data_IF_439162559259
#
_entry.id   IF_439162559259
#
_cell.length_a   1.000
_cell.length_b   1.000
_cell.length_c   1.000
_cell.angle_alpha   90.00
_cell.angle_beta   90.00
_cell.angle_gamma   90.00
#
_symmetry.space_group_name_H-M   'P 1'
#
loop_
_entity.id
_entity.type
_entity.pdbx_description
1 polymer ?
#
# COMPACT_ATOMS: atom_id res chain seq x y z
N UNK A 1 9.35 -20.18 -5.89
CA UNK A 1 8.55 -19.31 -6.69
C UNK A 1 9.65 -18.52 -7.46
N UNK A 2 9.43 -18.29 -8.72
CA UNK A 2 11.01 -17.56 -9.67
C UNK A 2 9.97 -15.60 -8.95
N UNK A 3 11.15 -14.58 -8.92
CA UNK A 3 10.80 -13.26 -8.78
C UNK A 3 9.31 -13.01 -10.02
N UNK A 4 9.43 -13.12 -11.32
CA UNK A 4 8.78 -13.16 -12.52
C UNK A 4 6.90 -14.05 -11.69
N UNK A 5 7.12 -15.43 -11.19
CA UNK A 5 5.45 -16.08 -10.82
C UNK A 5 5.38 -15.03 -9.98
N UNK A 6 6.22 -14.46 -8.68
CA UNK A 6 5.69 -13.76 -7.99
C UNK A 6 5.04 -12.23 -7.97
N UNK A 7 5.98 -11.89 -8.91
CA UNK A 7 5.27 -9.97 -9.63
C UNK A 7 4.27 -10.23 -10.03
N UNK A 8 3.55 -11.37 -10.95
CA UNK A 8 2.46 -11.92 -11.87
C UNK A 8 1.45 -12.24 -10.43
N UNK A 9 1.69 -13.29 -9.65
CA UNK A 9 0.75 -13.49 -8.27
C UNK A 9 0.26 -12.06 -7.70
N UNK A 10 1.39 -11.07 -7.56
CA UNK A 10 0.92 -10.33 -6.88
C UNK A 10 0.18 -8.88 -7.09
N UNK A 11 0.71 -8.73 -8.70
CA UNK A 11 -0.50 -8.05 -9.61
C UNK A 11 -2.00 -8.65 -9.34
N UNK A 12 -2.31 -9.86 -9.77
CA UNK A 12 -3.44 -10.39 -9.61
C UNK A 12 -3.88 -10.11 -8.24
N UNK A 13 -3.26 -10.13 -7.26
CA UNK A 13 -3.90 -9.86 -5.82
C UNK A 13 -3.98 -8.30 -5.68
N UNK A 14 -3.26 -7.52 -6.26
CA UNK A 14 -3.93 -5.72 -6.06
C UNK A 14 -5.03 -5.86 -7.01
N UNK A 15 -5.10 -6.62 -8.33
CA UNK A 15 -6.44 -6.41 -9.09
C UNK A 15 -7.48 -6.96 -8.25
N UNK A 16 -7.66 -8.09 -7.30
CA UNK A 16 -8.63 -8.30 -6.18
C UNK A 16 -8.39 -7.41 -5.15
N UNK A 17 -7.74 -6.29 -4.53
CA UNK A 17 -7.50 -4.88 -3.69
C UNK A 17 -8.53 -4.25 -4.39
N UNK A 18 -8.06 -4.22 -5.70
CA UNK A 18 -9.49 -3.39 -6.57
C UNK A 18 -10.26 -3.10 -6.73
N UNK A 19 -10.61 -4.49 -6.78
CA UNK A 19 -12.46 -4.99 -7.29
C UNK A 19 -12.93 -5.25 -5.21
N UNK A 20 -12.29 -5.70 -4.63
CA UNK A 20 -12.81 -6.34 -3.90
C UNK A 20 -12.95 -4.99 -2.53
N UNK A 21 -12.33 -4.13 -2.71
CA UNK A 21 -12.31 -2.86 -2.06
C UNK A 21 -12.88 -1.60 -2.39
N UNK A 22 -13.15 -1.60 -3.88
CA UNK A 22 -13.56 -0.62 -4.95
C UNK A 22 -13.18 0.28 -4.44
N UNK A 23 -11.31 0.45 -5.23
CA UNK A 23 -10.23 1.41 -5.68
C UNK A 23 -9.99 1.50 -6.38
N UNK A 24 -9.67 2.44 -6.28
CA UNK A 24 -9.11 3.41 -7.65
C UNK A 24 -7.60 2.87 -7.93
N UNK A 25 -6.49 3.04 -7.19
CA UNK A 25 -5.57 2.39 -6.70
C UNK A 25 -4.85 1.04 -6.19
N UNK A 26 -4.25 0.44 -6.44
CA UNK A 26 -3.73 -0.54 -5.00
C UNK A 26 -2.43 -0.46 -5.70
N UNK A 27 -1.03 -0.87 -4.53
CA UNK A 27 0.13 -0.26 -4.69
C UNK A 27 1.05 -1.42 -3.44
N UNK A 28 2.06 -2.11 -4.10
CA UNK A 28 2.89 -2.90 -2.84
C UNK A 28 4.49 -2.13 -2.75
N UNK A 29 4.58 -1.86 -1.58
CA UNK A 29 5.78 -1.38 -1.44
C UNK A 29 7.01 -1.96 -0.53
N UNK A 30 8.51 -2.41 -0.75
CA UNK A 30 9.35 -2.07 0.23
C UNK A 30 10.08 -1.73 0.70
N UNK A 31 10.17 -1.67 2.25
CA UNK A 31 10.67 -0.93 2.96
C UNK A 31 12.61 -1.67 2.88
N UNK A 32 13.02 -0.86 2.66
CA UNK A 32 14.94 -0.57 2.72
C UNK A 32 15.35 -0.37 3.80
N UNK A 33 15.99 -1.58 4.74
CA UNK A 33 16.31 -0.98 5.72
C UNK A 33 17.69 -0.14 5.81
N UNK A 34 18.77 -0.54 4.61
CA UNK A 34 19.52 -0.08 4.28
C UNK A 34 19.51 1.80 4.35
N UNK A 35 18.64 2.10 3.36
CA UNK A 35 17.94 3.04 3.09
C UNK A 35 17.06 4.33 3.64
N UNK A 36 16.15 3.58 4.21
CA UNK A 36 15.17 3.69 5.62
C UNK A 36 14.34 4.30 4.50
N UNK A 37 13.96 3.95 3.33
CA UNK A 37 12.97 4.49 2.23
C UNK A 37 12.35 3.34 2.14
N UNK A 38 10.88 3.52 1.63
CA UNK A 38 9.78 2.98 0.99
C UNK A 38 10.16 3.05 -0.61
N UNK A 39 9.98 2.51 -1.22
CA UNK A 39 9.86 1.90 -2.80
C UNK A 39 8.66 1.32 -3.13
N UNK A 40 8.15 1.66 -4.67
CA UNK A 40 6.75 0.66 -4.96
C UNK A 40 7.61 0.08 -5.71
N UNK A 41 7.03 -1.77 -5.47
CA UNK A 41 7.40 -2.21 -6.40
C UNK A 41 6.43 -2.65 -7.45
N UNK A 42 4.96 -2.43 -7.40
CA UNK A 42 4.04 -2.55 -8.28
C UNK A 42 3.03 -1.60 -7.90
N UNK A 43 2.19 -1.06 -8.85
CA UNK A 43 1.50 -0.40 -9.07
C UNK A 43 0.06 -1.03 -9.99
N UNK A 44 -1.49 -0.89 -9.95
CA UNK A 44 -2.15 -1.14 -10.16
C UNK A 44 -3.07 0.17 -9.96
N UNK A 45 -3.54 0.38 -11.08
CA UNK A 45 -4.61 1.22 -11.33
C UNK A 45 -4.11 2.92 -11.13
N UNK A 46 -2.73 3.38 -11.15
CA UNK A 46 -2.27 4.53 -11.05
C UNK A 46 -2.27 5.02 -12.48
N UNK A 47 -2.55 6.43 -11.94
CA UNK A 47 -3.05 7.35 -13.43
C UNK A 47 -1.72 8.36 -13.52
N UNK A 48 -0.43 8.13 -12.93
CA UNK A 48 1.09 8.79 -13.00
C UNK A 48 1.95 7.76 -12.93
N UNK A 49 2.44 7.90 -14.23
CA UNK A 49 3.64 6.92 -14.14
C UNK A 49 5.02 7.28 -12.97
N UNK A 50 4.85 8.51 -12.03
CA UNK A 50 5.65 9.47 -11.31
C UNK A 50 5.36 8.01 -10.15
N UNK A 51 4.23 7.49 -10.12
CA UNK A 51 3.86 6.71 -8.64
C UNK A 51 5.10 5.37 -8.20
N UNK A 52 5.60 4.89 -8.92
CA UNK A 52 6.61 3.80 -9.20
C UNK A 52 8.05 4.23 -8.54
N UNK A 53 7.97 5.35 -8.99
CA UNK A 53 9.59 6.40 -8.60
C UNK A 53 9.17 7.22 -7.65
N UNK A 54 8.69 6.93 -7.08
CA UNK A 54 7.95 7.26 -5.93
C UNK A 54 9.36 7.05 -4.51
N UNK A 55 10.24 7.59 -3.94
CA UNK A 55 11.04 7.09 -2.40
C UNK A 55 10.53 7.68 -1.37
N UNK A 56 9.79 7.55 -0.61
CA UNK A 56 9.40 7.94 0.59
C UNK A 56 10.18 7.67 1.71
N UNK A 57 10.65 8.50 3.09
CA UNK A 57 11.26 8.17 3.78
C UNK A 57 10.37 6.89 5.22
N UNK A 58 10.27 5.90 5.41
CA UNK A 58 10.19 5.26 6.64
C UNK A 58 8.98 5.88 7.38
N UNK A 59 9.76 7.04 7.83
CA UNK A 59 9.28 7.66 8.88
C UNK A 59 7.57 8.71 8.31
N UNK A 60 7.52 8.63 7.38
CA UNK A 60 6.11 9.57 6.95
C UNK A 60 5.12 9.15 6.43
N UNK A 61 3.98 9.75 6.36
CA UNK A 61 2.76 9.34 5.76
C UNK A 61 1.99 8.00 6.63
N UNK A 62 0.86 7.51 5.85
CA UNK A 62 -0.03 6.09 6.46
C UNK A 62 1.13 5.23 6.50
N UNK A 63 2.09 5.11 5.62
CA UNK A 63 2.90 3.56 4.77
C UNK A 63 3.79 3.74 5.97
N UNK A 64 4.37 4.72 6.84
CA UNK A 64 5.63 4.69 7.21
C UNK A 64 4.74 4.49 9.09
N UNK A 65 3.50 5.40 9.19
CA UNK A 65 2.61 4.68 10.77
C UNK A 65 1.93 3.31 10.57
N UNK A 66 2.08 2.78 9.34
CA UNK A 66 1.57 1.06 9.14
C UNK A 66 2.59 0.38 9.56
N UNK A 67 4.02 0.20 9.34
CA UNK A 67 5.06 -0.18 9.17
C UNK A 67 5.74 -0.33 10.59
N UNK A 68 5.27 0.82 11.30
CA UNK A 68 5.53 1.51 12.51
C UNK A 68 4.55 0.31 13.19
N UNK A 69 3.69 0.51 13.22
CA UNK A 69 2.25 -0.02 13.92
C UNK A 69 1.98 -1.43 13.98
N UNK A 70 2.59 -1.82 13.17
CA UNK A 70 1.83 -3.26 12.70
C UNK A 70 0.54 -3.00 12.36
N UNK A 71 -0.10 -1.76 12.32
CA UNK A 71 -1.71 -2.21 12.22
C UNK A 71 -1.62 -1.15 11.00
N UNK A 72 -3.20 -2.02 10.24
CA UNK A 72 -3.70 -0.90 9.50
C UNK A 72 -3.79 0.67 9.63
N UNK A 73 -3.29 1.36 8.86
CA UNK A 73 -3.73 3.04 8.86
C UNK A 73 -4.86 3.07 7.66
N UNK A 74 -5.78 4.38 8.19
CA UNK A 74 -6.89 4.51 7.38
C UNK A 74 -6.68 5.83 7.73
N UNK A 75 -7.04 6.61 6.39
CA UNK A 75 -7.52 7.99 6.07
C UNK A 75 -8.79 7.85 5.40
N UNK A 76 -9.34 8.34 6.06
CA UNK A 76 -10.89 8.30 5.84
C UNK A 76 -10.87 10.48 5.08
N UNK A 77 -12.18 9.86 4.15
CA UNK A 77 -12.97 10.96 3.72
C UNK A 77 -13.12 12.29 4.42
N UNK A 78 -13.26 13.11 3.62
CA UNK A 78 -13.94 14.60 4.25
C UNK A 78 -12.73 15.23 4.85
N UNK A 79 -11.62 15.13 4.45
CA UNK A 79 -10.19 15.73 5.19
C UNK A 79 -9.93 17.20 4.25
N UNK A 80 -9.88 18.50 4.93
CA UNK A 80 -9.67 19.57 4.26
C UNK A 80 -8.09 19.10 3.56
N UNK A 81 -8.23 20.25 2.37
CA UNK A 81 -6.74 19.91 1.64
C UNK A 81 -5.48 20.17 2.53
N UNK A 82 -5.59 21.00 3.44
CA UNK A 82 -4.23 21.18 4.22
C UNK A 82 -3.95 20.46 4.84
N UNK A 83 -5.12 19.54 5.67
CA UNK A 83 -4.94 18.27 6.20
C UNK A 83 -4.13 17.25 5.88
N UNK A 84 -4.58 16.86 4.62
CA UNK A 84 -4.21 15.71 3.55
C UNK A 84 -2.70 16.26 3.26
N UNK A 85 -2.57 17.57 2.65
CA UNK A 85 -0.99 17.40 3.02
C UNK A 85 0.06 17.63 3.69
N UNK A 86 -0.51 17.66 5.04
CA UNK A 86 0.66 17.61 6.19
C UNK A 86 1.20 15.87 6.31
N UNK A 87 -0.20 15.02 5.89
CA UNK A 87 -0.06 13.51 5.89
C UNK A 87 1.62 13.02 5.11
N UNK A 88 1.86 13.84 4.51
CA UNK A 88 3.07 13.46 3.83
C UNK A 88 3.29 12.31 3.18
N UNK A 89 2.30 12.00 2.93
CA UNK A 89 2.11 10.51 1.64
C UNK A 89 1.97 10.79 0.44
N UNK A 90 3.21 10.60 -0.10
CA UNK A 90 3.61 10.97 -1.69
C UNK A 90 2.57 10.40 -2.36
N UNK A 91 2.47 9.19 -2.34
CA UNK A 91 1.36 8.24 -3.56
C UNK A 91 0.14 8.79 -3.10
N UNK A 92 -0.33 9.38 -2.09
CA UNK A 92 -1.99 10.02 -2.06
C UNK A 92 -1.43 10.93 -2.33
N UNK A 93 -0.73 11.79 -2.53
CA UNK A 93 -0.37 13.30 -3.13
C UNK A 93 -0.64 12.70 -4.74
N UNK A 94 0.15 12.46 -5.62
CA UNK A 94 0.64 11.64 -6.72
C UNK A 94 -0.64 11.20 -7.35
N UNK A 95 -1.62 10.94 -6.51
CA UNK A 95 -2.26 9.64 -7.34
C UNK A 95 -3.75 10.72 -6.85
N UNK A 96 -3.59 12.04 -6.25
CA UNK A 96 -4.79 12.62 -6.06
C UNK A 96 -6.26 11.65 -5.39
N UNK A 97 -5.54 10.53 -4.31
CA UNK A 97 -6.54 9.93 -3.39
C UNK A 97 -7.30 11.18 -2.45
N UNK A 98 -8.42 10.58 -1.78
CA UNK A 98 -9.12 11.14 -1.08
C UNK A 98 -9.96 10.34 0.44
N UNK A 99 -9.18 9.25 0.22
CA UNK A 99 -9.39 7.99 1.04
C UNK A 99 -8.05 7.00 0.87
N UNK A 100 -7.62 6.41 1.84
CA UNK A 100 -6.58 5.63 1.74
C UNK A 100 -6.64 4.73 2.65
N UNK A 101 -5.89 3.51 2.68
CA UNK A 101 -5.44 2.84 3.54
C UNK A 101 -4.04 2.05 3.70
N UNK A 102 -3.54 2.08 4.48
CA UNK A 102 -2.00 1.43 4.01
C UNK A 102 -2.03 -0.11 5.04
N UNK A 103 -1.59 -1.15 4.58
CA UNK A 103 -1.84 -2.52 4.77
C UNK A 103 -0.29 -2.87 5.12
N UNK A 104 0.07 -3.03 6.77
CA UNK A 104 1.51 -3.41 6.86
C UNK A 104 1.38 -5.15 6.50
N UNK A 105 2.59 -5.63 5.72
CA UNK A 105 2.88 -7.03 5.59
C UNK A 105 4.09 -7.60 5.90
N UNK A 106 4.31 -8.14 6.75
CA UNK A 106 5.46 -8.75 7.14
C UNK A 106 5.76 -10.41 6.38
N UNK A 107 5.96 -10.64 5.31
CA UNK A 107 6.80 -12.45 5.09
C UNK A 107 7.24 -12.37 6.24
N UNK A 108 8.38 -11.89 6.76
CA UNK A 108 9.68 -12.27 7.50
C UNK A 108 9.78 -11.56 8.43
N UNK A 109 11.05 -11.58 9.34
CA UNK A 109 11.59 -10.84 10.43
C UNK A 109 12.09 -9.83 10.03
N UNK A 110 12.93 -9.41 8.68
CA UNK A 110 13.63 -8.54 7.86
C UNK A 110 13.55 -8.03 6.56
N UNK A 111 12.13 -8.46 6.41
CA UNK A 111 11.59 -8.06 5.09
C UNK A 111 10.19 -7.68 5.77
N UNK A 112 10.60 -6.20 5.07
CA UNK A 112 8.79 -5.18 5.84
C UNK A 112 8.11 -4.84 4.15
N UNK A 113 7.00 -5.14 4.23
CA UNK A 113 6.20 -4.85 2.77
C UNK A 113 4.72 -3.88 3.11
N UNK A 114 4.31 -3.04 2.64
CA UNK A 114 3.18 -2.67 2.67
C UNK A 114 2.62 -2.84 1.36
N UNK A 115 1.09 -3.00 1.35
CA UNK A 115 0.21 -2.41 0.35
C UNK A 115 -0.42 -1.16 0.74
N UNK A 116 -0.97 -0.36 0.20
CA UNK A 116 -1.82 0.86 -0.30
C UNK A 116 -2.93 0.37 -1.29
N UNK A 117 -3.89 1.16 -0.61
CA UNK A 117 -5.25 1.17 -1.41
C UNK A 117 -5.68 2.45 -1.09
N UNK A 118 -6.27 3.11 -2.48
CA UNK A 118 -6.51 4.31 -2.42
C UNK A 118 -7.95 4.79 -2.95
N UNK A 119 -8.60 5.25 -3.40
CA UNK A 119 -9.86 6.15 -3.33
C UNK A 119 -10.08 7.70 -4.50
N UNK A 120 -9.81 8.30 -5.23
CA UNK A 120 -10.10 9.46 -5.73
C UNK A 120 -11.45 10.15 -5.33
N UNK A 121 -12.47 9.41 -5.41
CA UNK A 121 -13.77 9.57 -4.81
C UNK A 121 -13.63 9.80 -3.37
N UNK A 122 -14.09 10.80 -2.71
CA UNK A 122 -14.61 11.37 -1.68
C UNK A 122 -15.18 10.62 -0.73
N UNK A 123 -15.39 9.03 -0.44
CA UNK A 123 -15.36 8.11 0.27
C UNK A 123 -14.75 7.42 1.42
N UNK A 124 -14.67 7.30 2.35
CA UNK A 124 -14.66 6.41 3.51
C UNK A 124 -14.71 5.09 2.89
N UNK A 125 -13.31 4.27 3.53
CA UNK A 125 -13.59 2.39 3.12
C UNK A 125 -14.74 2.08 4.47
N UNK A 126 -15.30 0.70 4.28
CA UNK A 126 -16.14 0.01 5.02
C UNK A 126 -15.47 -0.82 5.86
N UNK A 127 -16.02 -1.10 6.77
CA UNK A 127 -15.51 -2.45 7.71
C UNK A 127 -15.17 -3.79 6.61
N UNK A 128 -16.62 -3.72 5.99
CA UNK A 128 -16.11 -5.34 5.15
C UNK A 128 -15.10 -4.82 4.44
N UNK A 129 -14.98 -3.58 3.41
CA UNK A 129 -13.88 -3.35 2.18
C UNK A 129 -12.50 -3.83 3.22
N UNK A 130 -12.18 -3.09 4.61
CA UNK A 130 -11.35 -3.46 4.87
C UNK A 130 -11.27 -4.85 5.76
N UNK A 131 -11.87 -5.77 6.20
CA UNK A 131 -12.33 -7.13 6.36
C UNK A 131 -11.43 -8.12 4.85
N UNK A 132 -11.96 -7.33 4.04
CA UNK A 132 -11.35 -8.37 2.41
C UNK A 132 -10.14 -7.85 2.07
N UNK A 133 -9.47 -6.74 2.37
CA UNK A 133 -8.59 -5.77 2.41
C UNK A 133 -7.14 -6.49 3.19
N UNK A 134 -7.15 -6.93 4.34
CA UNK A 134 -6.84 -7.56 5.27
C UNK A 134 -6.48 -8.86 5.08
N UNK A 135 -7.44 -9.92 4.35
CA UNK A 135 -7.55 -11.24 3.70
C UNK A 135 -6.56 -11.15 2.70
N UNK A 136 -6.70 -10.44 1.64
CA UNK A 136 -5.58 -9.90 0.49
C UNK A 136 -3.83 -9.82 0.85
N UNK A 137 -4.23 -8.87 2.09
CA UNK A 137 -2.79 -8.61 2.45
C UNK A 137 -2.11 -10.03 2.57
N UNK A 138 -2.93 -10.43 3.34
CA UNK A 138 -2.28 -11.86 3.83
C UNK A 138 -1.72 -12.60 3.07
N UNK A 139 -2.52 -12.79 1.90
CA UNK A 139 -1.83 -13.70 0.60
C UNK A 139 -0.94 -12.90 -0.09
N UNK A 140 -0.87 -11.58 -0.50
CA UNK A 140 0.35 -10.92 -0.52
C UNK A 140 1.54 -11.06 0.12
N UNK A 141 1.65 -10.95 1.38
CA UNK A 141 2.43 -11.24 2.59
C UNK A 141 3.15 -13.03 1.97
N UNK A 142 2.35 -13.97 2.14
CA UNK A 142 2.12 -15.18 1.10
C UNK A 142 3.09 -15.42 0.27
N UNK A 143 2.98 -14.55 -0.55
CA UNK A 143 4.21 -14.40 -1.98
C UNK A 143 5.96 -14.10 -1.84
N UNK A 144 5.82 -13.93 -0.64
CA UNK A 144 7.47 -12.95 0.12
C UNK A 144 7.81 -13.74 0.95
N UNK A 145 7.04 -14.90 1.86
CA UNK A 145 7.61 -15.77 2.73
C UNK A 145 9.07 -17.02 2.16
N UNK A 146 8.81 -17.28 0.44
CA UNK A 146 10.06 -18.22 0.33
C UNK A 146 11.18 -17.69 0.06
N UNK A 147 11.50 -16.32 0.44
CA UNK A 147 12.91 -16.10 0.16
C UNK A 147 13.76 -15.76 1.37
N UNK A 148 13.54 -15.95 2.26
CA UNK A 148 14.00 -16.46 3.55
C UNK A 148 14.52 -18.05 3.68
N UNK A 149 15.41 -18.34 2.97
CA UNK A 149 16.91 -19.64 3.17
C UNK A 149 17.78 -19.25 3.16
#
# INVERSE_FOLDING_TARGET
MTKEERDVAAVELLKLLLTSTDSDVAALGEAEAETRKLKWLLVEGGASPRTERIRQKMSDGLTGSALRSGRVIKLDSGLADKDFFKLGEAIVLTERLRAAAALPLYPSKHHALVAIIGRRRDESYSAAAMSRADEVGRLLSACWRSDAQ
#
